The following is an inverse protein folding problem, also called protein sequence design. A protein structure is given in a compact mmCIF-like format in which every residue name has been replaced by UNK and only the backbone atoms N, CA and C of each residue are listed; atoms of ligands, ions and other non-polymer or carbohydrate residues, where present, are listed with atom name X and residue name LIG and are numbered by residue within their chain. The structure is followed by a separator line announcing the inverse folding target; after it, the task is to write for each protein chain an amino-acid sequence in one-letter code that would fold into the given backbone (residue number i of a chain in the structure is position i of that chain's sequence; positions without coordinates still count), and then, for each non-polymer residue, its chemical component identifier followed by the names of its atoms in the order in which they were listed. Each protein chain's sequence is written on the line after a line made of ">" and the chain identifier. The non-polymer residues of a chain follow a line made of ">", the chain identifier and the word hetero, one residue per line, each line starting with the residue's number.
data_IF_030860943069
#
_entry.id   IF_030860943069
#
_cell.length_a   1.000
_cell.length_b   1.000
_cell.length_c   1.000
_cell.angle_alpha   90.00
_cell.angle_beta   90.00
_cell.angle_gamma   90.00
#
_symmetry.space_group_name_H-M   'P 1'
#
loop_
_entity.id
_entity.type
_entity.pdbx_description
1 polymer ?
#
# COMPACT_ATOMS: atom_id res chain seq x y z
N UNK A 1 15.99 1.07 7.17
CA UNK A 1 15.60 1.69 6.35
C UNK A 1 16.22 3.32 6.78
N UNK A 2 16.53 4.22 6.51
CA UNK A 2 16.18 5.62 6.78
C UNK A 2 14.69 6.12 6.46
N UNK A 3 13.67 5.96 7.62
CA UNK A 3 12.42 6.43 7.27
C UNK A 3 12.56 8.33 7.49
N UNK A 4 13.21 8.21 8.22
CA UNK A 4 13.40 9.96 7.92
C UNK A 4 13.77 11.17 6.32
N UNK A 5 13.76 9.98 5.50
CA UNK A 5 14.15 10.36 3.80
C UNK A 5 13.18 10.17 3.56
N UNK A 6 12.00 9.31 4.11
CA UNK A 6 10.76 9.53 3.14
C UNK A 6 9.47 10.59 3.35
N UNK A 7 8.71 10.55 2.45
CA UNK A 7 7.58 11.09 2.39
C UNK A 7 6.97 11.13 4.22
N UNK A 8 6.26 11.55 4.75
CA UNK A 8 4.63 11.08 5.75
C UNK A 8 3.90 10.15 5.45
N UNK A 9 3.75 10.65 4.11
CA UNK A 9 2.69 9.72 3.71
C UNK A 9 3.02 8.41 3.10
N UNK A 10 4.58 8.39 2.38
CA UNK A 10 5.19 6.98 2.84
C UNK A 10 5.48 6.19 3.56
N UNK A 11 5.92 7.24 5.09
CA UNK A 11 5.89 6.77 6.03
C UNK A 11 4.94 6.06 6.47
N UNK A 12 3.56 6.68 6.73
CA UNK A 12 2.21 6.17 6.86
C UNK A 12 1.89 5.07 6.17
N UNK A 13 1.88 4.38 5.36
CA UNK A 13 1.91 3.59 4.39
C UNK A 13 2.48 2.47 4.56
N UNK A 14 4.24 2.91 5.19
CA UNK A 14 4.93 1.15 5.39
C UNK A 14 4.24 1.12 6.65
N UNK A 15 3.98 1.56 7.85
CA UNK A 15 3.33 1.44 9.08
C UNK A 15 1.85 0.42 8.57
N UNK A 16 1.25 1.09 8.00
CA UNK A 16 -0.19 0.20 7.52
C UNK A 16 0.16 -1.18 7.08
N UNK A 17 1.21 -1.32 6.15
CA UNK A 17 1.31 -2.09 5.49
C UNK A 17 2.10 -3.12 6.43
N UNK A 18 2.83 -2.59 7.56
CA UNK A 18 3.40 -3.34 8.65
C UNK A 18 2.09 -3.83 9.59
N UNK A 19 1.26 -3.51 9.99
CA UNK A 19 0.02 -3.57 10.65
C UNK A 19 -1.17 -5.47 9.78
N UNK A 20 -0.92 -4.44 7.99
CA UNK A 20 -1.59 -5.46 7.54
C UNK A 20 -1.04 -7.42 7.44
N UNK A 21 0.60 -6.86 7.39
CA UNK A 21 1.65 -8.11 7.34
C UNK A 21 1.49 -8.85 9.43
N UNK A 22 1.33 -8.08 9.98
CA UNK A 22 0.93 -8.95 11.19
C UNK A 22 -0.59 -9.16 11.33
N UNK A 23 -1.47 -8.82 10.91
CA UNK A 23 -2.79 -9.32 11.02
C UNK A 23 -3.33 -10.41 10.02
N UNK A 24 -2.06 -10.65 9.24
CA UNK A 24 -2.49 -11.88 8.54
C UNK A 24 -1.51 -12.84 8.85
N UNK A 25 -0.52 -12.56 10.18
CA UNK A 25 0.53 -13.77 9.93
C UNK A 25 1.99 -13.65 9.28
N UNK A 26 1.91 -12.88 9.15
CA UNK A 26 3.14 -12.96 7.77
C UNK A 26 4.32 -11.93 7.94
N UNK A 27 5.29 -12.86 8.14
CA UNK A 27 6.74 -12.75 9.09
C UNK A 27 7.50 -11.37 8.39
N UNK A 28 6.88 -10.82 7.39
CA UNK A 28 7.67 -9.44 6.59
C UNK A 28 6.50 -9.07 5.88
N UNK A 29 6.75 -7.88 5.86
CA UNK A 29 6.28 -6.97 4.93
C UNK A 29 6.76 -7.10 3.32
N UNK A 30 6.01 -7.98 2.65
CA UNK A 30 5.56 -7.74 0.97
C UNK A 30 4.71 -6.73 0.58
N UNK A 31 5.81 -6.58 -0.86
CA UNK A 31 4.77 -5.58 -1.62
C UNK A 31 3.56 -5.25 -1.82
N UNK A 32 3.01 -6.66 -1.88
CA UNK A 32 1.56 -6.45 -1.25
C UNK A 32 0.68 -6.32 -0.24
N UNK A 33 1.41 -5.77 0.79
CA UNK A 33 1.26 -5.36 1.66
C UNK A 33 1.17 -3.96 1.37
N UNK A 34 1.95 -2.67 1.11
CA UNK A 34 2.43 -1.82 0.38
C UNK A 34 1.84 -1.57 -0.41
N UNK A 35 1.40 -2.40 -1.32
CA UNK A 35 0.55 -2.05 -2.31
C UNK A 35 -0.75 -1.88 -1.54
N UNK A 36 -1.38 -2.47 -1.29
CA UNK A 36 -2.62 -2.35 -0.44
C UNK A 36 -2.87 -1.12 0.29
N UNK A 37 -1.87 -0.82 1.21
CA UNK A 37 -1.93 0.43 1.95
C UNK A 37 -2.06 1.57 1.53
N UNK A 38 -1.21 1.67 0.22
CA UNK A 38 -1.32 2.82 -0.55
C UNK A 38 -2.88 2.80 -1.33
N UNK A 39 -3.36 1.64 -1.79
CA UNK A 39 -4.68 1.76 -2.43
C UNK A 39 -5.37 2.30 -1.32
N UNK A 40 -5.56 2.19 -0.08
CA UNK A 40 -6.57 2.50 0.95
C UNK A 40 -6.26 4.21 1.35
N UNK A 41 -4.89 4.36 1.35
CA UNK A 41 -4.67 5.61 1.72
C UNK A 41 -5.72 6.80 0.97
N UNK A 42 -6.00 7.77 2.05
CA UNK A 42 -7.14 8.34 1.74
C UNK A 42 -6.20 9.59 1.58
N UNK A 43 -6.29 10.32 0.13
CA UNK A 43 -5.53 11.70 -0.48
C UNK A 43 -3.98 11.41 -0.96
N UNK A 44 -4.30 9.40 -1.06
CA UNK A 44 -2.80 9.32 -1.77
C UNK A 44 -3.04 9.33 -3.19
N UNK A 45 -1.64 9.27 -4.07
CA UNK A 45 -0.98 9.07 -5.51
C UNK A 45 -1.49 7.51 -5.87
N UNK A 46 -1.26 6.96 -5.44
CA UNK A 46 -1.22 5.40 -5.99
C UNK A 46 -2.91 5.03 -6.73
N UNK A 47 -3.81 5.40 -6.46
CA UNK A 47 -5.16 5.00 -7.05
C UNK A 47 -5.69 6.04 -8.47
N UNK A 48 -5.42 7.44 -8.21
CA UNK A 48 -5.70 8.23 -9.23
C UNK A 48 -4.49 7.99 -10.62
N UNK A 49 -2.87 7.74 -10.04
CA UNK A 49 -1.87 7.07 -11.21
C UNK A 49 -2.55 6.24 -11.62
N UNK A 50 -2.92 4.63 -10.78
CA UNK A 50 -3.52 3.37 -11.28
C UNK A 50 -4.36 3.55 -12.46
N UNK A 51 -5.29 4.73 -11.98
CA UNK A 51 -6.90 5.06 -12.56
C UNK A 51 -6.44 5.77 -13.58
N UNK A 52 -5.20 6.40 -14.00
CA UNK A 52 -5.05 7.22 -15.43
C UNK A 52 -4.01 6.00 -16.39
N UNK A 53 -3.15 5.33 -15.77
CA UNK A 53 -2.43 4.28 -16.08
C UNK A 53 -3.76 3.52 -17.07
N UNK A 54 -4.84 3.21 -16.81
CA UNK A 54 -5.95 2.16 -17.19
C UNK A 54 -5.79 0.83 -16.27
N UNK A 55 -5.34 0.61 -15.32
CA UNK A 55 -5.64 -0.42 -14.36
C UNK A 55 -6.89 -0.90 -14.07
N UNK A 56 -7.55 -1.77 -14.06
CA UNK A 56 -8.36 -2.20 -13.25
C UNK A 56 -8.40 -2.62 -11.94
N UNK A 57 -8.90 -1.63 -11.12
CA UNK A 57 -8.48 -1.05 -9.98
C UNK A 57 -9.31 -2.47 -9.37
N UNK A 58 -10.41 -3.01 -9.74
CA UNK A 58 -11.41 -4.07 -9.01
C UNK A 58 -11.05 -4.97 -8.66
N UNK A 59 -9.99 -5.79 -9.82
CA UNK A 59 -9.58 -6.38 -10.32
C UNK A 59 -8.38 -7.04 -9.53
N UNK A 60 -7.25 -5.51 -9.74
CA UNK A 60 -6.43 -5.45 -8.58
C UNK A 60 -6.37 -5.81 -7.25
N UNK A 61 -7.70 -5.05 -6.86
CA UNK A 61 -8.01 -5.21 -5.36
C UNK A 61 -8.58 -6.89 -5.05
N UNK A 62 -9.54 -7.39 -5.46
CA UNK A 62 -9.72 -8.58 -5.56
C UNK A 62 -8.70 -9.60 -5.53
N UNK A 63 -7.75 -9.26 -6.15
CA UNK A 63 -5.88 -10.31 -6.26
C UNK A 63 -5.02 -10.00 -5.00
N UNK A 64 -5.99 -9.30 -3.86
CA UNK A 64 -4.63 -7.98 -2.97
C UNK A 64 -4.96 -9.17 -1.51
N UNK A 65 -6.33 -9.95 -1.83
CA UNK A 65 -7.11 -10.15 -0.73
C UNK A 65 -5.94 -11.82 -0.59
#
# INVERSE_FOLDING_TARGET
>A
MRMDKLTNQLQTALADAQSLAVGRDHNFIEPIHLLSALLDQQGGSARPLLQKAGVNLAGLRTGLK
#
